data_IF_882484800979
#
_entry.id   IF_882484800979
#
_cell.length_a   1.000
_cell.length_b   1.000
_cell.length_c   1.000
_cell.angle_alpha   90.00
_cell.angle_beta   90.00
_cell.angle_gamma   90.00
#
_symmetry.space_group_name_H-M   'P 1'
#
loop_
_entity.id
_entity.type
_entity.pdbx_description
1 polymer ?
#
# COMPACT_ATOMS: atom_id res chain seq x y z
N UNK A 1 -11.00 20.34 -11.85
CA UNK A 1 -9.53 20.31 -11.19
C UNK A 1 -9.31 18.83 -11.57
N UNK A 2 -7.73 18.94 -12.05
CA UNK A 2 -7.49 17.62 -12.68
C UNK A 2 -7.70 16.55 -11.60
N UNK A 3 -8.22 15.43 -12.37
CA UNK A 3 -8.66 13.84 -11.09
C UNK A 3 -7.21 14.09 -10.33
N UNK A 4 -7.34 14.03 -9.04
CA UNK A 4 -6.87 13.53 -8.17
C UNK A 4 -6.89 11.83 -8.06
N UNK A 5 -6.01 11.30 -8.68
CA UNK A 5 -5.56 10.13 -8.14
C UNK A 5 -6.09 9.18 -7.08
N UNK A 6 -7.01 8.73 -7.26
CA UNK A 6 -7.77 7.87 -6.02
C UNK A 6 -7.18 7.23 -5.26
N UNK A 7 -7.27 7.45 -3.86
CA UNK A 7 -6.21 6.81 -2.94
C UNK A 7 -6.67 6.28 -1.70
N UNK A 8 -6.34 5.06 -1.36
CA UNK A 8 -6.86 4.59 -0.05
C UNK A 8 -5.68 3.92 0.72
N UNK A 9 -4.35 3.74 0.28
CA UNK A 9 -3.63 3.04 0.82
C UNK A 9 -2.41 4.51 0.30
N UNK A 10 -1.30 4.80 1.39
CA UNK A 10 0.00 5.20 1.36
C UNK A 10 1.06 4.18 1.63
N UNK A 11 1.94 3.92 0.48
CA UNK A 11 2.98 3.11 1.02
C UNK A 11 4.57 4.48 0.95
N UNK A 12 5.04 3.78 2.11
CA UNK A 12 6.43 4.98 1.63
C UNK A 12 7.61 4.06 2.50
N UNK A 13 8.41 4.42 1.28
CA UNK A 13 9.73 3.77 0.70
C UNK A 13 10.79 5.25 1.16
N UNK A 14 11.81 4.97 1.56
CA UNK A 14 12.73 6.08 1.47
C UNK A 14 12.75 7.43 1.73
N UNK A 15 12.32 8.50 0.61
CA UNK A 15 12.00 9.72 1.22
C UNK A 15 10.70 9.91 0.14
N UNK A 16 10.48 8.89 -0.25
CA UNK A 16 9.12 9.18 -1.15
C UNK A 16 7.81 8.41 -0.54
N UNK A 17 6.67 8.58 -1.11
CA UNK A 17 5.36 8.47 -0.79
C UNK A 17 4.80 7.93 -1.83
N UNK A 18 4.16 6.38 -2.38
CA UNK A 18 3.46 5.89 -2.94
C UNK A 18 1.88 5.75 -2.90
N UNK A 19 1.02 6.43 -3.69
CA UNK A 19 -0.19 6.39 -3.61
C UNK A 19 -0.75 5.46 -4.50
N UNK A 20 -1.66 4.24 -3.34
CA UNK A 20 -3.07 3.43 -4.74
C UNK A 20 -3.92 3.29 -4.39
N UNK A 21 -5.04 2.86 -4.88
CA UNK A 21 -6.56 2.53 -4.41
C UNK A 21 -6.12 1.07 -4.53
N UNK A 22 -7.04 0.45 -3.89
CA UNK A 22 -7.31 -0.99 -3.33
C UNK A 22 -8.66 -0.87 -3.25
N UNK A 23 -9.90 -1.67 -4.35
CA UNK A 23 -10.81 -1.85 -4.18
C UNK A 23 -11.58 -2.87 -2.38
N UNK A 24 -12.59 -2.04 -1.59
CA UNK A 24 -13.07 -2.70 -0.29
C UNK A 24 -14.12 -3.61 -0.69
N UNK A 25 -14.07 -4.75 -2.35
CA UNK A 25 -15.00 -5.96 -2.31
C UNK A 25 -14.23 -7.10 -1.33
N UNK A 26 -13.05 -6.92 -0.90
CA UNK A 26 -13.04 -8.31 0.11
C UNK A 26 -11.90 -9.10 -1.10
N UNK A 27 -11.61 -8.79 -2.15
CA UNK A 27 -10.68 -9.28 -3.40
C UNK A 27 -9.09 -9.23 -2.82
N UNK A 28 -8.73 -10.07 -3.49
CA UNK A 28 -7.09 -10.43 -2.95
C UNK A 28 -6.68 -9.37 -4.24
N UNK A 29 -5.92 -8.44 -4.22
CA UNK A 29 -5.08 -7.62 -5.71
C UNK A 29 -3.87 -7.93 -5.77
N UNK A 30 -3.37 -8.78 -6.52
CA UNK A 30 -1.83 -8.53 -6.75
C UNK A 30 -0.98 -7.27 -6.99
N UNK A 31 -0.53 -6.47 -6.38
CA UNK A 31 0.29 -5.44 -6.28
C UNK A 31 0.99 -5.12 -7.50
N UNK A 32 1.66 -6.20 -8.29
CA UNK A 32 2.12 -6.48 -9.59
C UNK A 32 1.58 -5.70 -10.78
N UNK A 33 -0.08 -6.07 -10.42
CA UNK A 33 -0.74 -5.37 -11.35
C UNK A 33 -1.62 -4.03 -11.22
N UNK A 34 -1.17 -3.29 -9.77
CA UNK A 34 -1.48 -2.15 -9.31
C UNK A 34 -0.17 -1.43 -9.58
N UNK A 35 -0.60 -0.24 -10.09
CA UNK A 35 0.23 0.84 -10.50
C UNK A 35 0.07 1.83 -8.79
N UNK A 36 1.30 2.57 -8.38
CA UNK A 36 1.46 3.16 -7.38
C UNK A 36 1.95 4.48 -7.95
N UNK A 37 1.83 5.91 -7.74
CA UNK A 37 1.92 7.07 -7.67
C UNK A 37 2.60 7.80 -7.07
N UNK A 38 3.87 7.59 -7.20
CA UNK A 38 4.89 8.37 -6.33
C UNK A 38 4.58 9.80 -5.88
N UNK A 39 4.70 10.72 -4.95
CA UNK A 39 5.32 11.53 -4.59
C UNK A 39 6.12 12.23 -4.02
N UNK A 40 6.58 13.18 -4.58
CA UNK A 40 6.50 14.83 -5.11
C UNK A 40 6.49 14.62 -6.56
N UNK A 41 7.58 13.19 -7.27
CA UNK A 41 8.14 13.38 -8.10
C UNK A 41 7.04 12.91 -9.40
N UNK A 42 5.50 12.11 -8.99
CA UNK A 42 4.62 11.58 -9.95
C UNK A 42 5.05 10.37 -11.03
N UNK A 43 6.32 9.69 -10.38
CA UNK A 43 6.77 8.29 -10.87
C UNK A 43 5.38 7.55 -10.63
N UNK A 44 5.23 6.40 -11.66
CA UNK A 44 4.42 5.72 -12.32
C UNK A 44 5.24 4.30 -11.99
N UNK A 45 5.06 3.11 -11.28
CA UNK A 45 5.76 2.13 -10.94
C UNK A 45 4.35 0.78 -10.50
N UNK A 46 4.63 -0.37 -10.61
CA UNK A 46 3.94 -1.54 -10.35
C UNK A 46 4.16 -1.08 -8.62
N UNK A 47 3.17 -1.49 -8.33
CA UNK A 47 3.26 -1.39 -6.44
C UNK A 47 4.04 -2.59 -5.68
N UNK A 48 4.09 -3.33 -6.31
CA UNK A 48 5.00 -4.60 -5.62
C UNK A 48 6.57 -4.69 -5.66
N UNK A 49 7.11 -3.83 -6.85
CA UNK A 49 8.54 -3.79 -6.43
C UNK A 49 9.25 -2.71 -6.37
N UNK A 50 8.56 -1.69 -4.92
CA UNK A 50 8.61 -0.61 -4.67
C UNK A 50 9.44 -1.16 -2.92
N UNK A 51 10.23 -1.07 -2.75
CA UNK A 51 10.32 -1.66 -1.20
C UNK A 51 10.08 -0.19 -0.30
N UNK A 52 9.25 -0.59 0.80
CA UNK A 52 8.95 -0.15 1.66
C UNK A 52 8.51 0.36 3.49
N UNK A 53 8.96 1.08 3.55
CA UNK A 53 9.52 1.21 5.72
C UNK A 53 8.01 1.14 6.17
N UNK A 54 7.05 2.03 5.98
CA UNK A 54 5.93 1.66 6.40
C UNK A 54 4.62 1.88 5.53
N UNK A 55 3.14 1.81 5.92
CA UNK A 55 2.14 1.13 4.95
C UNK A 55 1.29 2.65 5.80
N UNK A 56 0.20 2.77 5.35
CA UNK A 56 -1.20 4.01 5.85
C UNK A 56 -2.25 3.41 5.36
N UNK A 57 -3.45 3.30 5.52
CA UNK A 57 -4.33 3.42 5.24
C UNK A 57 -5.30 4.77 5.44
N UNK A 58 -5.59 5.37 4.56
CA UNK A 58 -6.22 6.77 4.57
C UNK A 58 -6.96 7.04 4.86
N UNK A 59 -7.81 7.84 6.22
CA UNK A 59 -8.80 7.82 7.00
C UNK A 59 -10.55 7.79 6.28
N UNK A 60 -11.12 7.27 6.79
CA UNK A 60 -12.22 6.60 6.47
C UNK A 60 -12.28 5.11 5.10
N UNK A 61 -11.26 5.11 5.10
CA UNK A 61 -11.54 3.47 4.44
C UNK A 61 -11.08 2.55 5.79
N UNK A 62 -11.90 1.57 5.60
CA UNK A 62 -11.56 0.38 7.27
C UNK A 62 -10.17 -0.52 6.55
N UNK A 63 -10.21 -1.44 7.49
CA UNK A 63 -8.53 -2.03 7.59
C UNK A 63 -8.53 -2.76 6.21
N UNK A 64 -7.39 -2.80 6.23
CA UNK A 64 -6.85 -3.63 4.53
C UNK A 64 -5.89 -4.73 5.43
N UNK A 65 -5.93 -5.63 4.65
CA UNK A 65 -4.82 -6.98 4.71
C UNK A 65 -3.40 -6.83 3.55
N UNK A 66 -2.34 -6.76 4.08
CA UNK A 66 -1.18 -7.29 3.36
C UNK A 66 -0.46 -8.07 3.37
N UNK A 67 -0.27 -8.90 2.15
CA UNK A 67 0.37 -10.16 2.43
C UNK A 67 1.86 -9.62 1.73
N UNK A 68 3.07 -10.07 2.02
CA UNK A 68 4.78 -8.97 1.94
C UNK A 68 5.75 -10.19 1.27
N UNK A 69 6.82 -9.69 0.51
CA UNK A 69 7.76 -11.04 0.71
C UNK A 69 8.56 -11.33 1.57
N UNK A 70 8.69 -12.82 0.89
CA UNK A 70 8.90 -13.86 2.21
C UNK A 70 10.19 -13.31 3.11
N UNK A 71 10.45 -12.38 3.35
CA UNK A 71 11.24 -11.90 4.29
C UNK A 71 10.33 -10.96 5.36
N UNK A 72 8.89 -10.72 5.02
CA UNK A 72 7.77 -10.40 5.84
C UNK A 72 7.83 -10.72 7.32
N UNK A 73 8.46 -10.98 8.58
CA UNK A 73 8.01 -11.32 10.09
C UNK A 73 7.00 -12.02 10.16
N UNK A 74 5.49 -11.88 9.56
CA UNK A 74 5.04 -11.99 9.34
C UNK A 74 4.45 -12.02 7.78
N UNK A 75 4.20 -13.03 6.85
CA UNK A 75 3.57 -12.93 5.69
C UNK A 75 2.32 -12.46 5.49
N UNK A 76 1.68 -12.14 6.80
CA UNK A 76 0.27 -11.34 6.42
C UNK A 76 -0.06 -10.30 7.59
N UNK A 77 -0.44 -9.19 7.45
CA UNK A 77 -0.52 -8.02 8.09
C UNK A 77 -1.75 -7.45 7.87
N UNK A 78 -2.53 -6.99 8.73
CA UNK A 78 -4.22 -6.55 9.07
C UNK A 78 -3.50 -4.82 9.36
N UNK A 79 -3.84 -3.92 8.47
CA UNK A 79 -3.80 -2.44 8.91
C UNK A 79 -4.77 -1.41 8.61
N UNK A 80 -4.94 -0.98 10.32
CA UNK A 80 -6.09 -0.22 10.36
C UNK A 80 -6.21 1.62 9.69
N UNK A 81 -6.75 1.90 9.82
CA UNK A 81 -6.97 3.21 9.71
C UNK A 81 -6.01 4.52 10.21
N UNK A 82 -6.12 5.77 9.97
CA UNK A 82 -4.98 6.68 11.05
C UNK A 82 -4.29 6.06 11.92
N UNK A 83 -3.12 4.74 11.57
CA UNK A 83 -2.37 4.36 12.18
C UNK A 83 -1.35 3.50 11.14
N UNK A 84 -0.41 4.50 11.03
CA UNK A 84 0.89 3.82 9.94
C UNK A 84 1.26 2.26 10.85
N UNK A 85 1.37 1.35 9.82
CA UNK A 85 2.23 0.12 10.50
C UNK A 85 3.66 0.55 9.98
N UNK A 86 4.44 0.16 10.19
CA UNK A 86 6.18 0.30 10.46
C UNK A 86 6.48 -1.45 9.83
N UNK A 87 7.13 -1.25 8.95
CA UNK A 87 7.59 -3.32 8.56
C UNK A 87 9.66 -3.07 9.14
N UNK A 88 10.08 -3.79 9.04
CA UNK A 88 10.88 -4.10 9.69
C UNK A 88 11.53 -5.73 9.28
N UNK A 89 12.65 -5.62 8.70
CA UNK A 89 13.48 -4.63 7.53
C UNK A 89 12.29 -3.89 6.20
N UNK A 90 13.10 -2.77 5.64
CA UNK A 90 12.25 -2.61 4.47
C UNK A 90 11.83 -3.37 3.26
N UNK A 91 10.67 -3.78 2.96
CA UNK A 91 9.66 -5.03 2.41
C UNK A 91 9.28 -4.45 1.37
N UNK A 92 8.77 -5.61 0.38
CA UNK A 92 7.43 -5.05 -1.02
C UNK A 92 6.22 -5.64 -0.49
N UNK A 93 5.31 -5.07 -0.67
CA UNK A 93 3.81 -5.73 -0.70
C UNK A 93 3.75 -6.40 -1.95
N UNK A 94 3.20 -7.40 -1.68
CA UNK A 94 2.40 -8.22 -2.92
C UNK A 94 1.47 -8.65 -3.43
N UNK A 95 0.36 -8.45 -2.20
CA UNK A 95 -0.74 -8.64 -2.21
C UNK A 95 -1.84 -7.42 -1.04
N UNK A 96 -2.92 -7.16 -1.51
CA UNK A 96 -3.77 -6.13 -0.84
C UNK A 96 -5.45 -6.71 -0.79
N UNK A 97 -5.76 -6.53 0.38
CA UNK A 97 -7.24 -6.86 -0.11
C UNK A 97 -7.86 -5.52 1.04
N UNK A 98 -9.09 -5.35 1.08
CA UNK A 98 -9.36 -4.49 1.66
C UNK A 98 -10.93 -5.11 2.09
N UNK A 99 -11.68 -4.72 3.50
CA UNK A 99 -13.01 -5.11 3.60
C UNK A 99 -13.76 -4.35 4.33
N UNK A 100 -14.09 -2.95 3.73
CA UNK A 100 -15.04 -2.30 4.55
C UNK A 100 -16.26 -1.34 4.25
#
# INVERSE_FOLDING_TARGET
>A
AAGAWRTNVVLTGSSQTYELWIPSDGTWYDLGRVWCVGSPDFTCDHCNVITIDHVEISAANGPCTFVGDASWGQATRVITEGRPYRMGPPQKALFAKCDY
#
